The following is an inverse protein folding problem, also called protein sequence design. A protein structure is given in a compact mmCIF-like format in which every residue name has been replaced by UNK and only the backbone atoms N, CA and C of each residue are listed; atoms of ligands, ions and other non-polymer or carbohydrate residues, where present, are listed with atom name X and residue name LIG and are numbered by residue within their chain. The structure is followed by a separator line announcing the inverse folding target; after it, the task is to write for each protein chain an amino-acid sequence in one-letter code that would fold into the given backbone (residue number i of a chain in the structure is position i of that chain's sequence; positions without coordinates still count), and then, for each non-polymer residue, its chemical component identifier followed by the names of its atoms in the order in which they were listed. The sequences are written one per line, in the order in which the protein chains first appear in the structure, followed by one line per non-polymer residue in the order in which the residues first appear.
data_IF_732270339473
#
_entry.id   IF_732270339473
#
_cell.length_a   1.000
_cell.length_b   1.000
_cell.length_c   1.000
_cell.angle_alpha   90.00
_cell.angle_beta   90.00
_cell.angle_gamma   90.00
#
_symmetry.space_group_name_H-M   'P 1'
#
loop_
_entity.id
_entity.type
_entity.pdbx_description
1 polymer ?
#
# COMPACT_ATOMS: atom_id res chain seq x y z
N UNK A 1 -1.11 -26.79 -24.33
CA UNK A 1 -0.08 -27.03 -24.09
C UNK A 1 0.48 -25.71 -23.55
N UNK A 2 0.08 -24.67 -24.24
CA UNK A 2 0.71 -23.07 -24.50
C UNK A 2 0.28 -22.24 -23.12
N UNK A 3 -0.92 -22.74 -22.91
CA UNK A 3 -1.79 -22.00 -21.98
C UNK A 3 -1.07 -22.06 -20.29
N UNK A 4 -0.93 -23.41 -20.21
CA UNK A 4 -0.44 -23.71 -18.71
C UNK A 4 1.19 -22.90 -18.41
N UNK A 5 2.07 -22.85 -19.58
CA UNK A 5 3.35 -22.31 -19.53
C UNK A 5 3.00 -20.79 -19.34
N UNK A 6 2.57 -20.44 -19.79
CA UNK A 6 2.10 -18.63 -19.99
C UNK A 6 1.66 -18.25 -18.25
N UNK A 7 1.11 -18.90 -17.63
CA UNK A 7 0.46 -18.62 -16.66
C UNK A 7 1.07 -19.52 -15.64
N UNK A 8 1.93 -20.02 -15.76
CA UNK A 8 3.19 -20.08 -15.25
C UNK A 8 3.89 -19.07 -14.74
N UNK A 9 4.47 -18.57 -16.16
CA UNK A 9 5.82 -17.54 -16.08
C UNK A 9 4.82 -16.36 -15.34
N UNK A 10 4.00 -15.83 -15.56
CA UNK A 10 3.05 -14.63 -15.41
C UNK A 10 2.64 -14.99 -13.80
N UNK A 11 2.43 -15.80 -13.16
CA UNK A 11 2.73 -15.70 -11.51
C UNK A 11 3.69 -15.75 -10.89
N UNK A 12 5.19 -16.48 -11.61
CA UNK A 12 6.57 -15.94 -10.93
C UNK A 12 7.24 -14.53 -11.00
N UNK A 13 6.36 -14.13 -12.26
CA UNK A 13 6.87 -12.73 -12.53
C UNK A 13 6.22 -11.66 -10.97
N UNK A 14 4.93 -12.17 -11.07
CA UNK A 14 3.46 -11.48 -10.00
C UNK A 14 4.55 -11.62 -8.84
N UNK A 15 4.89 -13.15 -8.05
CA UNK A 15 5.09 -12.82 -6.71
C UNK A 15 7.22 -11.77 -6.86
N UNK A 16 7.77 -11.94 -7.88
CA UNK A 16 9.13 -11.49 -7.81
C UNK A 16 8.60 -9.93 -7.66
N UNK A 17 7.49 -9.27 -8.41
CA UNK A 17 6.87 -7.95 -8.20
C UNK A 17 6.38 -7.42 -6.43
N UNK A 18 6.08 -8.51 -6.09
CA UNK A 18 5.17 -8.33 -4.85
C UNK A 18 6.75 -8.98 -3.56
N UNK A 19 7.92 -9.74 -3.91
CA UNK A 19 8.66 -9.66 -3.30
C UNK A 19 9.49 -8.35 -2.91
N UNK A 20 10.11 -7.68 -4.28
CA UNK A 20 10.64 -6.75 -4.69
C UNK A 20 9.62 -5.63 -3.30
N UNK A 21 8.40 -5.55 -3.95
CA UNK A 21 7.88 -4.49 -2.69
C UNK A 21 7.96 -4.64 -1.65
N UNK A 22 7.89 -5.82 -1.31
CA UNK A 22 8.03 -6.46 0.48
C UNK A 22 9.42 -5.69 0.37
N UNK A 23 10.26 -5.77 0.48
CA UNK A 23 11.79 -5.11 0.27
C UNK A 23 11.71 -3.89 0.14
N UNK A 24 11.36 -3.21 -0.08
CA UNK A 24 10.92 -1.67 -0.32
C UNK A 24 10.22 -1.31 0.72
N UNK A 25 8.80 -2.00 1.43
CA UNK A 25 8.46 -1.81 2.82
C UNK A 25 9.05 -2.06 3.72
N UNK A 26 10.16 -2.78 3.94
CA UNK A 26 10.48 -3.52 5.15
C UNK A 26 11.67 -2.40 5.05
N UNK A 27 12.48 -1.89 4.41
CA UNK A 27 13.51 -0.77 3.85
C UNK A 27 12.73 1.17 4.89
N UNK A 28 11.41 0.76 4.18
CA UNK A 28 10.87 2.19 4.68
C UNK A 28 10.23 1.85 6.04
N UNK A 29 9.88 0.85 6.74
CA UNK A 29 9.91 0.44 7.91
C UNK A 29 10.83 0.95 8.97
N UNK A 30 11.85 0.14 7.99
CA UNK A 30 13.32 -0.03 9.29
C UNK A 30 13.72 1.47 9.45
N UNK A 31 13.55 2.25 8.23
CA UNK A 31 13.74 3.49 8.56
C UNK A 31 13.58 4.45 9.54
N UNK A 32 11.51 4.42 9.75
CA UNK A 32 10.98 5.23 10.38
C UNK A 32 11.52 4.69 11.73
N UNK A 33 11.47 3.08 11.96
CA UNK A 33 11.63 2.63 13.31
C UNK A 33 13.13 3.24 13.60
N UNK A 34 14.46 3.42 13.15
CA UNK A 34 15.19 3.99 13.20
C UNK A 34 15.34 5.65 13.46
N UNK A 35 13.99 6.29 12.97
CA UNK A 35 13.93 8.15 13.33
C UNK A 35 13.41 8.33 14.62
N UNK A 36 12.48 7.24 14.34
CA UNK A 36 11.39 6.93 15.81
C UNK A 36 12.57 7.26 16.87
N UNK A 37 13.70 6.38 17.18
CA UNK A 37 14.60 5.91 18.33
C UNK A 37 15.71 6.94 18.45
N UNK A 38 15.75 7.88 16.59
CA UNK A 38 17.13 8.64 17.00
C UNK A 38 16.41 10.22 17.42
N UNK A 39 15.08 10.34 16.98
CA UNK A 39 14.43 11.51 17.62
C UNK A 39 13.84 11.71 18.79
N UNK A 40 13.72 10.17 19.70
CA UNK A 40 13.28 10.46 21.10
C UNK A 40 11.60 10.52 20.73
N UNK A 41 10.83 10.01 19.96
CA UNK A 41 9.15 9.85 19.53
C UNK A 41 8.90 9.10 20.10
N UNK A 42 7.68 9.14 20.82
CA UNK A 42 6.93 7.82 21.08
C UNK A 42 6.03 7.07 19.96
N UNK A 43 6.18 5.95 19.72
CA UNK A 43 5.16 5.69 18.51
C UNK A 43 3.98 4.81 19.45
N UNK A 44 3.09 5.15 18.15
CA UNK A 44 1.49 4.75 18.31
C UNK A 44 1.39 3.62 19.05
N UNK A 45 0.83 3.42 20.29
CA UNK A 45 0.01 2.41 20.96
C UNK A 45 -0.56 1.51 20.23
N UNK A 46 -1.00 1.79 18.92
CA UNK A 46 -1.93 0.85 17.83
C UNK A 46 -0.75 0.07 16.84
N UNK A 47 0.41 0.62 17.18
CA UNK A 47 1.32 -0.66 16.42
C UNK A 47 0.97 -1.74 16.02
N UNK A 48 0.94 -2.76 17.08
CA UNK A 48 0.69 -4.20 17.52
C UNK A 48 -1.09 -4.42 16.65
N UNK A 49 -1.98 -3.45 16.89
CA UNK A 49 -3.24 -3.57 16.13
C UNK A 49 -2.94 -3.86 14.68
N UNK A 50 -2.52 -2.77 14.03
CA UNK A 50 -1.90 -2.42 13.18
C UNK A 50 -0.93 -3.58 11.95
N UNK A 51 -0.03 -3.99 13.11
CA UNK A 51 0.80 -5.09 11.99
C UNK A 51 -0.29 -6.11 11.97
N UNK A 52 -0.60 -6.22 12.96
CA UNK A 52 -1.89 -7.76 12.44
C UNK A 52 -3.11 -7.74 11.66
N UNK A 53 -3.60 -6.16 11.67
CA UNK A 53 -4.63 -5.96 10.45
C UNK A 53 -3.72 -6.06 8.96
N UNK A 54 -2.96 -4.83 9.05
CA UNK A 54 -2.08 -5.24 7.87
C UNK A 54 -2.28 -6.36 7.07
N UNK A 55 -1.41 -7.06 7.95
CA UNK A 55 -0.77 -8.90 7.74
C UNK A 55 -2.37 -9.37 7.15
N UNK A 56 -3.20 -9.51 8.13
CA UNK A 56 -5.09 -10.18 8.07
C UNK A 56 -5.06 -9.44 6.68
N UNK A 57 -5.28 -8.37 6.48
CA UNK A 57 -5.73 -7.62 5.01
C UNK A 57 -5.41 -8.45 3.46
N UNK A 58 -3.68 -8.25 3.79
CA UNK A 58 -3.20 -8.68 2.70
C UNK A 58 -2.88 -10.48 2.47
N UNK A 59 -3.35 -11.15 3.97
CA UNK A 59 -3.57 -12.54 3.66
C UNK A 59 -4.74 -12.92 2.77
N UNK A 60 -5.57 -12.42 3.56
CA UNK A 60 -7.11 -12.21 2.68
C UNK A 60 -6.99 -11.98 1.47
N UNK A 61 -6.50 -11.10 1.04
CA UNK A 61 -6.63 -10.12 -0.77
C UNK A 61 -6.12 -11.74 -1.39
N UNK A 62 -4.56 -12.48 -0.86
CA UNK A 62 -4.02 -12.89 -1.60
C UNK A 62 -5.16 -14.16 -2.14
N UNK A 63 -5.61 -14.57 -0.69
CA UNK A 63 -6.66 -15.74 -1.02
C UNK A 63 -7.81 -15.71 -1.76
N UNK A 64 -7.59 -14.46 -2.20
CA UNK A 64 -9.03 -14.59 -3.00
C UNK A 64 -8.55 -14.20 -4.74
N UNK A 65 -6.72 -13.94 -4.41
CA UNK A 65 -6.69 -14.39 -5.81
C UNK A 65 -5.26 -12.82 -6.31
N UNK A 66 -4.41 -13.07 -7.06
CA UNK A 66 -3.69 -11.91 -7.31
C UNK A 66 -4.07 -10.24 -7.67
N UNK A 67 -4.96 -10.53 -8.79
CA UNK A 67 -5.97 -9.15 -8.96
C UNK A 67 -6.37 -8.74 -7.89
N UNK A 68 -6.92 -9.36 -6.44
CA UNK A 68 -7.61 -8.98 -5.15
C UNK A 68 -6.76 -8.32 -4.00
N UNK A 69 -5.18 -8.88 -4.37
CA UNK A 69 -4.25 -8.91 -3.78
C UNK A 69 -3.09 -7.39 -4.11
N UNK A 70 -3.13 -7.20 -5.26
CA UNK A 70 -2.90 -5.80 -6.23
C UNK A 70 -3.91 -4.42 -6.29
N UNK A 71 -5.50 -4.92 -6.08
CA UNK A 71 -6.27 -4.04 -5.94
C UNK A 71 -5.88 -3.46 -4.12
N UNK A 72 -5.69 -4.24 -3.29
CA UNK A 72 -5.55 -4.10 -1.94
C UNK A 72 -4.13 -3.31 -1.65
N UNK A 73 -3.30 -3.62 -2.60
CA UNK A 73 -1.78 -2.87 -2.73
C UNK A 73 -2.09 -1.23 -3.69
N UNK A 74 -2.44 -1.38 -4.64
CA UNK A 74 -3.00 0.33 -4.85
C UNK A 74 -4.16 0.94 -4.40
N UNK A 75 -4.83 0.25 -3.31
CA UNK A 75 -5.76 1.04 -2.12
C UNK A 75 -4.99 1.58 -1.10
N UNK A 76 -4.04 0.87 -0.74
CA UNK A 76 -3.67 1.33 0.79
C UNK A 76 -2.30 2.47 0.03
N UNK A 77 -1.83 2.10 -0.88
CA UNK A 77 -0.58 3.20 -1.40
C UNK A 77 -1.22 4.50 -1.93
N UNK A 78 -2.17 4.37 -2.19
CA UNK A 78 -3.28 5.28 -2.60
C UNK A 78 -3.53 6.24 -1.06
N UNK A 79 -3.60 5.78 -0.20
CA UNK A 79 -3.62 6.55 1.02
C UNK A 79 -2.43 7.08 2.16
N UNK A 80 -1.25 6.22 1.94
CA UNK A 80 0.28 6.22 1.92
C UNK A 80 0.29 7.14 1.35
N UNK A 81 0.30 7.69 -0.05
CA UNK A 81 0.93 8.25 -0.68
C UNK A 81 0.32 10.36 -0.50
N UNK A 82 -1.27 10.15 -0.14
CA UNK A 82 -2.15 11.10 0.35
C UNK A 82 -1.56 11.07 1.51
N UNK A 83 -1.38 10.76 2.74
CA UNK A 83 -0.68 10.93 3.96
C UNK A 83 0.66 11.63 4.03
N UNK A 84 1.69 11.29 3.67
CA UNK A 84 2.93 11.31 2.99
C UNK A 84 2.73 13.30 2.40
N UNK A 85 1.48 13.16 1.26
CA UNK A 85 1.64 14.56 0.85
C UNK A 85 1.42 15.37 1.74
N UNK A 86 0.42 15.10 2.64
CA UNK A 86 0.18 15.94 3.75
C UNK A 86 1.32 16.75 5.31
N UNK A 87 2.11 15.17 5.14
CA UNK A 87 3.42 15.66 6.05
C UNK A 87 4.10 16.10 5.39
N UNK A 88 4.38 16.07 3.90
CA UNK A 88 5.34 16.84 3.21
C UNK A 88 5.18 18.42 3.25
N UNK A 89 3.87 18.84 3.20
CA UNK A 89 3.27 20.15 3.04
C UNK A 89 3.68 20.70 4.52
N UNK A 90 3.36 19.96 5.21
CA UNK A 90 3.14 20.67 6.90
C UNK A 90 4.94 20.93 6.98
N UNK A 91 5.39 19.47 6.83
CA UNK A 91 6.88 19.79 7.71
C UNK A 91 7.56 21.12 6.63
N UNK A 92 7.63 21.02 5.26
CA UNK A 92 8.19 22.05 4.34
C UNK A 92 7.72 23.34 5.34
N UNK A 93 6.15 23.57 5.40
CA UNK A 93 5.63 24.61 6.02
C UNK A 93 6.20 25.25 7.42
N UNK A 94 6.40 24.72 8.11
CA UNK A 94 7.49 24.64 8.82
C UNK A 94 8.77 24.91 9.16
N UNK A 95 9.88 24.42 8.12
CA UNK A 95 10.69 24.80 8.15
C UNK A 95 11.33 23.72 8.92
N UNK A 96 10.35 22.55 9.60
CA UNK A 96 11.37 21.18 10.51
C UNK A 96 12.16 20.12 10.13
N UNK A 97 12.78 19.49 10.67
CA UNK A 97 13.46 18.26 9.98
C UNK A 97 13.65 17.99 8.69
N UNK A 98 14.03 18.49 7.81
CA UNK A 98 14.42 18.47 6.49
C UNK A 98 14.95 17.31 6.08
N UNK A 99 15.72 15.93 6.74
CA UNK A 99 15.99 15.05 6.41
C UNK A 99 14.69 14.02 6.25
N UNK A 100 13.59 14.40 7.53
CA UNK A 100 12.72 13.57 7.24
C UNK A 100 11.81 14.09 5.75
N UNK A 101 11.70 15.38 5.50
CA UNK A 101 11.00 15.69 4.66
C UNK A 101 11.68 15.00 3.04
N UNK A 102 13.18 14.80 3.07
CA UNK A 102 13.21 14.14 1.93
C UNK A 102 13.29 12.87 2.17
N UNK A 103 12.76 12.10 2.92
CA UNK A 103 13.34 10.93 3.44
C UNK A 103 11.64 10.13 2.72
N UNK A 104 10.60 11.43 3.53
CA UNK A 104 8.94 11.10 2.72
C UNK A 104 8.74 11.11 1.27
N UNK A 105 9.48 12.22 0.94
CA UNK A 105 9.26 12.29 -0.66
C UNK A 105 10.29 11.27 -1.07
N UNK A 106 10.86 10.76 -1.01
CA UNK A 106 11.41 9.33 -1.46
C UNK A 106 10.56 8.45 -1.49
N UNK A 107 10.18 8.25 -0.36
CA UNK A 107 9.27 6.89 -0.02
C UNK A 107 7.87 7.15 -0.55
N UNK A 108 7.20 8.62 -0.74
CA UNK A 108 6.04 8.30 -1.44
C UNK A 108 6.46 8.66 -3.17
N UNK A 109 7.66 8.48 -3.52
CA UNK A 109 7.83 8.13 -5.05
C UNK A 109 7.59 6.40 -5.30
N UNK A 110 8.56 6.21 -4.20
CA UNK A 110 8.06 4.18 -4.24
C UNK A 110 6.79 3.38 -4.00
N UNK A 111 5.79 4.61 -3.51
CA UNK A 111 4.47 4.17 -3.17
C UNK A 111 3.61 4.75 -4.47
N UNK A 112 4.09 5.59 -4.96
CA UNK A 112 3.54 6.01 -6.51
C UNK A 112 3.70 4.82 -7.53
N UNK A 113 4.82 4.43 -7.73
CA UNK A 113 5.57 3.23 -8.34
C UNK A 113 5.06 1.71 -8.29
N UNK A 114 4.86 1.60 -6.90
CA UNK A 114 3.58 0.43 -6.21
C UNK A 114 2.25 0.32 -6.52
N UNK A 115 1.73 1.79 -6.45
CA UNK A 115 0.58 1.80 -7.11
C UNK A 115 0.19 1.57 -8.43
N UNK A 116 1.58 1.93 -9.13
CA UNK A 116 1.49 2.41 -10.97
C UNK A 116 1.86 0.46 -11.12
N UNK A 117 2.70 -0.25 -10.32
CA UNK A 117 2.70 -1.37 -10.38
C UNK A 117 1.65 -2.09 -10.35
N UNK A 118 0.66 -1.94 -9.38
CA UNK A 118 -0.36 -2.91 -8.99
C UNK A 118 -1.35 -2.29 -9.91
N UNK A 119 -1.52 -1.30 -10.88
CA UNK A 119 -2.94 -0.78 -11.81
C UNK A 119 -1.96 -1.69 -12.96
N UNK A 120 -0.97 -1.70 -13.42
CA UNK A 120 -0.33 -2.45 -14.71
C UNK A 120 -0.45 -4.15 -14.50
N UNK A 121 -0.79 -4.49 -13.09
CA UNK A 121 -0.77 -5.99 -12.97
C UNK A 121 -2.54 -5.99 -12.51
N UNK A 122 -3.00 -5.49 -13.37
CA UNK A 122 -4.84 -5.66 -12.94
C UNK A 122 -5.61 -5.23 -11.74
N UNK A 123 -5.05 -4.33 -10.73
CA UNK A 123 -5.67 -3.51 -10.03
C UNK A 123 -6.88 -2.93 -10.47
N UNK A 124 -8.19 -2.94 -10.27
CA UNK A 124 -8.99 -2.09 -11.12
C UNK A 124 -9.83 -1.14 -9.79
N UNK A 125 -8.95 0.02 -9.68
CA UNK A 125 -9.94 1.19 -8.84
C UNK A 125 -10.73 1.45 -9.43
N UNK A 126 -11.88 0.52 -9.99
CA UNK A 126 -13.48 0.52 -10.83
C UNK A 126 -13.33 -0.32 -11.48
N UNK A 127 -15.00 -0.36 -12.32
CA UNK A 127 -15.32 -1.60 -13.16
C UNK A 127 -14.37 -1.34 -14.64
N UNK A 128 -13.41 -2.39 -14.32
CA UNK A 128 -12.25 -2.10 -16.13
C UNK A 128 -13.16 -2.82 -16.79
N UNK A 129 -12.99 -2.43 -18.28
CA UNK A 129 -13.59 -3.44 -19.70
C UNK A 129 -13.85 -4.72 -19.60
N UNK A 130 -12.54 -5.31 -18.57
CA UNK A 130 -12.01 -6.57 -18.69
C UNK A 130 -13.26 -6.96 -17.16
N UNK A 131 -13.55 -6.40 -16.15
CA UNK A 131 -14.41 -6.59 -15.43
C UNK A 131 -16.02 -6.42 -15.62
N UNK A 132 -16.18 -6.13 -16.92
CA UNK A 132 -17.69 -5.75 -17.29
C UNK A 132 -18.17 -6.94 -18.12
N UNK A 133 -17.27 -8.08 -18.26
CA UNK A 133 -17.42 -9.22 -18.42
C UNK A 133 -18.14 -10.38 -17.12
N UNK A 134 -17.47 -10.20 -15.82
CA UNK A 134 -17.98 -10.18 -14.45
C UNK A 134 -18.40 -9.45 -13.79
N UNK A 135 -19.73 -9.07 -13.82
CA UNK A 135 -20.71 -8.14 -13.18
C UNK A 135 -20.62 -8.50 -11.49
N UNK A 136 -20.43 -9.41 -10.73
CA UNK A 136 -19.67 -9.75 -9.52
C UNK A 136 -18.69 -8.78 -9.17
N UNK A 137 -18.10 -9.43 -10.02
CA UNK A 137 -16.31 -8.88 -9.82
C UNK A 137 -16.56 -7.08 -10.08
N UNK A 138 -16.85 -6.44 -11.11
CA UNK A 138 -16.85 -5.04 -11.68
C UNK A 138 -17.76 -5.01 -10.51
N UNK A 139 -18.40 -4.99 -9.11
CA UNK A 139 -18.98 -4.19 -8.12
C UNK A 139 -18.26 -4.60 -7.44
N UNK A 140 -17.55 -6.02 -6.95
CA UNK A 140 -16.47 -5.93 -5.64
C UNK A 140 -15.62 -5.26 -5.46
N UNK A 141 -15.01 -4.64 -6.20
CA UNK A 141 -13.25 -4.44 -6.46
C UNK A 141 -13.78 -2.57 -6.06
N UNK A 142 -14.40 -2.04 -6.57
CA UNK A 142 -14.87 -0.95 -6.26
C UNK A 142 -14.77 -0.31 -4.50
N UNK A 143 -15.92 -1.30 -4.01
CA UNK A 143 -16.13 -1.70 -2.76
C UNK A 143 -15.27 -1.77 -1.74
N UNK A 144 -14.35 -2.79 -2.25
CA UNK A 144 -13.32 -3.05 -1.52
C UNK A 144 -12.35 -1.72 -1.20
N UNK A 145 -11.97 -1.30 -2.65
CA UNK A 145 -11.31 -0.56 -2.37
C UNK A 145 -11.75 0.85 -1.27
N UNK A 146 -12.96 0.97 -1.73
CA UNK A 146 -13.19 1.92 -0.75
C UNK A 146 -13.31 1.41 1.05
N UNK A 147 -13.72 0.72 1.10
CA UNK A 147 -13.87 0.17 2.50
C UNK A 147 -12.30 -0.20 3.03
N UNK A 148 -10.80 -0.75 1.75
CA UNK A 148 -9.47 -0.45 2.61
C UNK A 148 -9.33 1.04 2.44
N UNK A 149 -9.40 1.96 1.78
CA UNK A 149 -8.92 3.32 1.92
C UNK A 149 -9.66 3.79 3.04
N UNK A 150 -10.59 3.61 3.05
CA UNK A 150 -11.61 3.72 4.82
C UNK A 150 -10.79 3.47 5.68
N UNK A 151 -10.34 2.66 5.72
CA UNK A 151 -9.41 2.09 7.00
C UNK A 151 -8.29 2.58 7.20
N UNK A 152 -7.70 2.46 6.29
CA UNK A 152 -6.08 3.28 6.05
C UNK A 152 -6.57 4.58 7.00
N UNK A 153 -7.41 5.27 5.98
CA UNK A 153 -8.12 6.82 6.80
C UNK A 153 -8.17 6.73 8.17
N UNK A 154 -8.91 5.73 8.93
CA UNK A 154 -8.88 5.69 10.43
C UNK A 154 -7.76 5.36 10.79
N UNK A 155 -6.82 4.32 10.75
CA UNK A 155 -5.97 4.16 10.90
C UNK A 155 -4.59 5.05 11.34
N UNK A 156 -4.32 5.64 10.30
CA UNK A 156 -3.67 6.89 10.03
C UNK A 156 -4.14 7.89 11.39
N UNK A 157 -5.74 8.52 11.20
CA UNK A 157 -6.37 9.28 12.31
C UNK A 157 -5.75 8.71 13.83
N UNK A 158 -5.97 7.57 13.93
CA UNK A 158 -5.77 7.42 15.10
C UNK A 158 -4.65 7.26 15.62
N UNK A 159 -4.03 6.56 14.89
CA UNK A 159 -2.12 6.46 15.39
C UNK A 159 -1.42 7.96 15.48
N UNK A 160 -2.23 9.18 14.64
CA UNK A 160 -1.31 10.47 15.11
C UNK A 160 -2.27 10.58 16.66
N UNK A 161 -3.36 10.17 17.40
CA UNK A 161 -3.55 10.82 18.21
C UNK A 161 -3.36 9.55 19.22
N UNK A 162 -2.98 8.80 19.43
CA UNK A 162 -2.43 7.35 20.33
C UNK A 162 -1.14 6.98 20.60
#
# INVERSE_FOLDING_TARGET
QGEQGEQGEQHEHILSLIDEMAEQEQKHLDTFDKMIIEQDVRPTLLSPLWHIAGFTLGAATALMGARAAMACTAAVEAEIDAHYATQEKELTRTKEAPDLVKTITAFRADEAAHRQTALDNGASNGANKEDTENAEQALAFPILDRLIRTGCKVAIRLSEKI
#
